data_IF_151435510103
#
_entry.id   IF_151435510103
#
_cell.length_a   1.000
_cell.length_b   1.000
_cell.length_c   1.000
_cell.angle_alpha   90.00
_cell.angle_beta   90.00
_cell.angle_gamma   90.00
#
_symmetry.space_group_name_H-M   'P 1'
#
loop_
_entity.id
_entity.type
_entity.pdbx_description
1 polymer ?
#
# COMPACT_ATOMS: atom_id res chain seq x y z
N UNK A 1 49.86 4.52 30.83
CA UNK A 1 50.59 4.03 30.31
C UNK A 1 50.21 2.39 30.33
N UNK A 2 50.05 1.22 29.86
CA UNK A 2 50.30 -0.01 29.87
C UNK A 2 49.97 -0.82 28.72
N UNK A 3 50.92 -1.11 28.29
CA UNK A 3 50.92 -1.79 26.83
C UNK A 3 50.18 -3.36 26.33
N UNK A 4 49.36 -3.08 25.46
CA UNK A 4 48.93 -4.25 24.58
C UNK A 4 50.20 -5.42 24.16
N UNK A 5 49.97 -6.22 24.61
CA UNK A 5 50.74 -7.49 23.70
C UNK A 5 50.29 -7.70 22.61
N UNK A 6 50.78 -7.78 21.19
CA UNK A 6 50.66 -8.74 20.08
C UNK A 6 51.68 -9.84 19.97
N UNK A 7 51.27 -11.28 19.60
CA UNK A 7 52.16 -11.92 19.32
C UNK A 7 51.52 -12.75 18.15
N UNK A 8 52.71 -13.11 16.84
CA UNK A 8 52.75 -13.36 15.31
C UNK A 8 52.34 -14.90 15.81
N UNK A 9 51.98 -15.94 15.11
CA UNK A 9 52.06 -17.49 15.03
C UNK A 9 52.55 -17.81 13.48
N UNK A 10 53.84 -18.14 13.12
CA UNK A 10 53.94 -18.44 12.07
C UNK A 10 53.60 -20.17 11.26
N UNK A 11 53.80 -20.65 10.06
CA UNK A 11 53.42 -21.52 9.41
C UNK A 11 54.84 -21.83 9.63
N UNK A 12 54.55 -23.71 9.45
CA UNK A 12 55.52 -24.31 9.37
C UNK A 12 54.96 -25.59 8.10
N UNK A 13 55.89 -25.92 7.32
CA UNK A 13 56.23 -26.77 5.90
C UNK A 13 56.36 -28.17 6.74
N UNK A 14 56.31 -29.03 6.06
CA UNK A 14 57.04 -30.36 6.01
C UNK A 14 56.14 -31.73 5.84
N UNK A 15 55.85 -32.51 5.20
CA UNK A 15 56.45 -32.69 4.23
C UNK A 15 56.25 -34.31 3.28
N UNK A 16 56.60 -34.44 1.76
CA UNK A 16 56.47 -35.33 0.94
C UNK A 16 55.57 -36.70 0.84
N UNK A 17 55.32 -37.44 0.20
CA UNK A 17 55.58 -38.54 -0.91
C UNK A 17 54.61 -38.18 -1.82
N UNK A 18 54.90 -38.55 -3.22
CA UNK A 18 55.09 -39.08 -4.19
C UNK A 18 54.09 -39.80 -4.90
N UNK A 19 53.85 -39.88 -6.56
CA UNK A 19 53.98 -40.22 -7.49
C UNK A 19 53.94 -39.91 -8.66
N UNK A 20 54.04 -40.38 -10.08
CA UNK A 20 53.83 -39.93 -11.66
C UNK A 20 53.30 -38.86 -12.15
N UNK A 21 54.08 -38.24 -13.12
CA UNK A 21 54.58 -38.30 -14.12
C UNK A 21 54.06 -38.09 -15.36
N UNK A 22 53.24 -37.05 -15.98
CA UNK A 22 54.07 -36.77 -17.25
C UNK A 22 54.36 -35.15 -17.92
N UNK A 23 55.34 -35.01 -18.56
CA UNK A 23 56.15 -33.81 -18.96
C UNK A 23 54.90 -33.43 -19.97
N UNK A 24 54.86 -32.15 -20.12
CA UNK A 24 55.64 -31.46 -21.32
C UNK A 24 55.35 -29.67 -21.45
N UNK A 25 56.52 -29.51 -21.82
CA UNK A 25 57.27 -28.35 -22.84
C UNK A 25 56.04 -27.10 -21.95
N UNK A 26 56.48 -26.01 -21.43
CA UNK A 26 57.82 -24.84 -21.95
C UNK A 26 57.22 -23.59 -22.99
N UNK A 27 57.36 -22.67 -22.50
CA UNK A 27 57.84 -21.08 -22.97
C UNK A 27 56.67 -20.38 -22.17
N UNK A 28 57.66 -19.27 -21.56
CA UNK A 28 57.91 -18.26 -21.28
C UNK A 28 57.69 -16.72 -21.69
N UNK A 29 57.24 -16.16 -20.92
CA UNK A 29 57.74 -14.70 -20.48
C UNK A 29 57.21 -13.50 -21.50
N UNK A 30 56.77 -12.15 -20.59
CA UNK A 30 56.99 -10.73 -21.20
C UNK A 30 55.44 -10.01 -21.88
N UNK A 31 54.78 -9.07 -21.18
CA UNK A 31 55.26 -8.18 -20.38
C UNK A 31 54.43 -7.11 -20.29
N UNK A 32 54.63 -6.64 -18.97
CA UNK A 32 54.02 -4.76 -18.91
C UNK A 32 53.34 -4.35 -20.40
N UNK A 33 52.26 -3.37 -20.36
CA UNK A 33 52.10 -2.20 -20.49
C UNK A 33 50.71 -1.50 -20.08
N UNK A 34 50.36 -0.38 -20.02
CA UNK A 34 49.51 0.23 -20.31
C UNK A 34 48.33 0.18 -19.07
N UNK A 35 48.36 1.29 -18.01
CA UNK A 35 47.11 1.66 -17.23
C UNK A 35 47.21 3.32 -17.43
N UNK A 36 46.14 3.54 -18.30
CA UNK A 36 45.76 4.95 -18.21
C UNK A 36 45.19 5.90 -17.32
N UNK A 37 46.32 7.24 -17.22
CA UNK A 37 45.94 8.10 -16.05
C UNK A 37 44.81 9.00 -15.96
N UNK A 38 43.84 8.98 -14.80
CA UNK A 38 42.97 10.16 -14.71
C UNK A 38 43.88 11.23 -14.88
N UNK A 39 42.52 12.60 -15.52
CA UNK A 39 43.05 13.65 -15.02
C UNK A 39 42.85 14.17 -13.76
N UNK A 40 43.32 14.84 -13.00
CA UNK A 40 43.05 15.71 -11.98
C UNK A 40 42.79 17.60 -12.24
N UNK A 41 41.22 17.78 -11.79
CA UNK A 41 40.67 18.97 -12.12
C UNK A 41 41.17 19.66 -10.82
N UNK A 42 41.73 20.81 -10.85
CA UNK A 42 42.38 22.18 -10.15
C UNK A 42 41.23 22.77 -9.36
N UNK A 43 41.75 22.67 -8.26
CA UNK A 43 40.28 23.66 -7.08
C UNK A 43 41.12 24.96 -6.85
N UNK A 44 40.31 25.83 -7.96
CA UNK A 44 40.75 27.74 -7.92
C UNK A 44 39.55 28.36 -8.44
N UNK A 45 38.32 28.56 -7.21
CA UNK A 45 37.74 29.91 -7.39
C UNK A 45 36.55 29.63 -6.07
N UNK A 46 37.27 30.08 -4.36
CA UNK A 46 36.53 30.22 -3.57
C UNK A 46 36.67 31.91 -3.12
N UNK A 47 36.48 32.69 -4.13
CA UNK A 47 35.99 34.22 -3.38
C UNK A 47 35.52 35.01 -4.27
N UNK A 48 34.32 35.15 -4.07
CA UNK A 48 33.97 36.97 -4.27
C UNK A 48 32.47 36.65 -3.58
N UNK A 49 32.63 37.44 -2.70
CA UNK A 49 31.85 38.48 -1.71
C UNK A 49 30.64 38.75 -1.95
N UNK A 50 30.30 37.87 -0.43
CA UNK A 50 29.20 39.02 0.71
C UNK A 50 28.68 40.39 -0.46
N UNK A 51 27.33 40.20 -0.38
CA UNK A 51 26.11 41.04 -0.16
C UNK A 51 24.49 41.07 -0.67
N UNK A 52 23.96 40.99 0.62
CA UNK A 52 22.40 41.07 0.87
C UNK A 52 21.73 40.13 1.68
N UNK A 53 22.15 40.42 3.14
CA UNK A 53 21.29 39.99 3.86
C UNK A 53 20.74 41.04 4.12
N UNK A 54 19.12 41.27 4.54
CA UNK A 54 18.06 42.66 4.90
C UNK A 54 17.37 42.70 3.83
N UNK A 55 15.82 42.53 3.65
CA UNK A 55 14.52 42.83 3.79
C UNK A 55 13.75 42.41 3.24
N UNK A 56 13.09 41.08 4.61
CA UNK A 56 11.87 41.96 5.53
C UNK A 56 10.75 42.28 4.89
N UNK A 57 9.56 41.39 4.93
CA UNK A 57 8.22 41.71 5.69
C UNK A 57 7.41 42.99 4.92
N UNK A 58 6.67 42.77 3.88
CA UNK A 58 5.87 43.95 3.54
C UNK A 58 5.08 43.16 2.38
N UNK A 59 4.84 42.28 2.14
CA UNK A 59 3.65 41.62 1.60
C UNK A 59 2.54 40.66 2.34
N UNK A 60 2.42 40.60 3.63
CA UNK A 60 1.70 39.52 4.57
C UNK A 60 0.61 40.78 5.06
N UNK A 61 0.33 41.59 4.65
CA UNK A 61 -0.88 42.50 5.59
C UNK A 61 -1.87 43.39 4.44
N UNK A 62 -2.23 42.39 3.55
CA UNK A 62 -3.49 43.09 2.78
C UNK A 62 -4.64 42.19 2.48
N UNK A 63 -4.65 41.21 2.65
CA UNK A 63 -4.99 40.37 2.36
C UNK A 63 -6.56 39.82 2.84
N UNK A 64 -6.37 40.06 4.59
CA UNK A 64 -7.35 39.81 5.03
C UNK A 64 -8.57 41.00 5.57
N UNK A 65 -8.69 41.73 5.12
CA UNK A 65 -10.00 42.81 5.15
C UNK A 65 -10.94 42.52 3.73
N UNK A 66 -11.03 41.80 2.67
CA UNK A 66 -11.56 41.89 1.37
C UNK A 66 -12.89 40.54 1.99
N UNK A 67 -12.75 39.66 3.09
CA UNK A 67 -13.71 38.34 3.26
C UNK A 67 -14.90 38.90 4.22
N UNK A 68 -15.40 40.36 4.35
CA UNK A 68 -16.39 40.20 5.24
C UNK A 68 -17.62 41.13 4.40
N UNK A 69 -17.74 41.40 3.70
CA UNK A 69 -18.74 41.62 2.89
C UNK A 69 -19.75 41.22 2.29
N UNK A 70 -19.37 39.83 1.99
CA UNK A 70 -20.52 38.86 1.33
C UNK A 70 -21.72 37.94 2.29
N UNK A 71 -21.44 38.32 3.89
CA UNK A 71 -22.67 37.26 4.88
C UNK A 71 -23.52 38.51 4.61
N UNK A 72 -24.52 39.00 3.88
CA UNK A 72 -25.77 39.38 3.73
C UNK A 72 -26.39 39.59 2.51
N UNK A 73 -27.21 38.20 2.22
CA UNK A 73 -28.54 38.65 1.38
C UNK A 73 -28.98 37.16 0.74
N UNK A 74 -29.80 36.65 1.76
CA UNK A 74 -30.87 35.82 1.14
C UNK A 74 -31.53 35.08 2.02
N UNK A 75 -32.59 35.73 2.94
CA UNK A 75 -33.54 35.22 3.35
C UNK A 75 -34.57 35.08 2.51
N UNK A 76 -34.96 34.12 1.80
CA UNK A 76 -36.24 34.36 1.22
C UNK A 76 -36.80 32.99 0.87
N UNK A 77 -38.53 32.98 1.53
CA UNK A 77 -39.04 31.71 1.85
C UNK A 77 -39.09 31.13 0.37
N UNK A 78 -39.59 29.82 0.32
CA UNK A 78 -40.49 29.30 -0.75
C UNK A 78 -41.54 28.09 -0.02
N UNK A 79 -42.64 28.23 0.23
CA UNK A 79 -43.78 27.52 0.80
C UNK A 79 -43.62 26.56 -0.13
N UNK A 80 -43.61 25.11 0.11
CA UNK A 80 -44.12 23.96 -0.60
C UNK A 80 -45.81 23.85 -0.87
N UNK A 81 -46.93 23.25 -1.35
CA UNK A 81 -47.67 23.22 -1.74
C UNK A 81 -47.66 21.19 -2.13
N UNK A 82 -48.36 20.71 -0.90
CA UNK A 82 -49.68 20.27 -1.27
C UNK A 82 -49.53 18.26 -1.75
N UNK A 83 -49.22 17.30 -0.91
CA UNK A 83 -49.66 16.23 -0.77
C UNK A 83 -50.95 15.51 -0.39
N UNK A 84 -51.79 15.11 -0.81
CA UNK A 84 -53.33 14.75 0.23
C UNK A 84 -52.98 13.90 1.27
N UNK A 85 -53.73 13.82 1.94
CA UNK A 85 -53.56 12.54 3.29
C UNK A 85 -54.53 11.58 2.04
N UNK A 86 -54.07 10.14 2.70
CA UNK A 86 -55.05 9.14 1.97
C UNK A 86 -55.17 8.12 3.49
N UNK A 87 -56.31 7.85 4.24
CA UNK A 87 -56.93 7.79 5.38
C UNK A 87 -56.47 6.17 5.40
N UNK A 88 -56.19 5.53 6.50
CA UNK A 88 -56.58 3.86 6.50
C UNK A 88 -57.71 3.58 6.86
N UNK A 89 -57.77 2.42 5.72
CA UNK A 89 -58.99 1.04 5.71
C UNK A 89 -58.63 0.34 6.53
N UNK A 90 -59.56 0.19 7.40
CA UNK A 90 -60.02 -1.29 8.73
C UNK A 90 -60.24 -2.47 7.93
N UNK A 91 -59.57 -3.65 7.91
CA UNK A 91 -60.07 -4.67 7.81
C UNK A 91 -59.59 -5.68 8.73
N UNK A 92 -60.92 -6.15 9.17
CA UNK A 92 -61.26 -6.76 10.21
C UNK A 92 -61.42 -8.03 9.74
N UNK A 93 -61.02 -9.12 10.90
CA UNK A 93 -61.13 -10.60 10.99
C UNK A 93 -61.24 -11.67 9.92
N UNK A 94 -60.03 -12.45 9.98
CA UNK A 94 -60.07 -13.87 10.26
C UNK A 94 -59.54 -14.77 10.74
N UNK A 95 -59.83 -15.46 11.84
CA UNK A 95 -59.52 -16.28 12.67
C UNK A 95 -59.18 -17.69 12.30
N UNK A 96 -58.17 -18.24 12.58
CA UNK A 96 -57.83 -19.98 12.54
C UNK A 96 -56.84 -20.21 13.43
N UNK A 97 -57.25 -20.50 14.98
CA UNK A 97 -56.39 -21.60 15.60
C UNK A 97 -55.79 -22.96 14.89
N UNK A 98 -55.08 -23.34 14.67
CA UNK A 98 -54.10 -24.41 14.91
C UNK A 98 -52.83 -24.39 15.91
N UNK A 99 -53.06 -25.06 16.70
CA UNK A 99 -52.57 -24.98 17.60
C UNK A 99 -51.51 -26.88 17.31
N UNK A 100 -50.05 -26.61 17.19
CA UNK A 100 -49.02 -27.02 16.72
C UNK A 100 -47.87 -27.31 17.41
N UNK A 101 -48.00 -28.28 18.56
CA UNK A 101 -47.13 -28.35 19.69
C UNK A 101 -45.78 -28.55 19.13
N UNK A 102 -44.33 -28.00 18.39
CA UNK A 102 -43.27 -28.07 17.99
C UNK A 102 -42.73 -27.58 19.25
N UNK A 103 -41.96 -28.73 19.73
CA UNK A 103 -40.94 -28.09 20.71
C UNK A 103 -39.56 -27.29 20.68
N UNK A 104 -39.65 -26.18 20.92
CA UNK A 104 -38.85 -24.80 20.81
C UNK A 104 -37.59 -25.73 21.14
N UNK A 105 -36.59 -25.98 19.97
CA UNK A 105 -35.14 -25.87 21.13
C UNK A 105 -34.89 -24.52 20.88
N UNK A 106 -34.51 -23.61 21.71
CA UNK A 106 -34.06 -22.58 22.16
C UNK A 106 -32.55 -22.28 21.95
N UNK A 107 -32.94 -22.14 20.38
CA UNK A 107 -31.71 -21.47 19.74
C UNK A 107 -31.86 -19.81 19.81
N UNK A 108 -30.62 -19.68 20.36
CA UNK A 108 -30.42 -18.26 20.59
C UNK A 108 -30.83 -16.93 19.82
N UNK A 109 -31.92 -16.20 19.13
CA UNK A 109 -31.88 -15.48 18.25
C UNK A 109 -31.16 -14.43 18.49
N UNK A 110 -30.32 -14.30 19.36
CA UNK A 110 -29.35 -13.14 19.28
C UNK A 110 -27.97 -13.05 18.70
N UNK A 111 -27.76 -14.45 18.08
CA UNK A 111 -26.50 -14.89 17.25
C UNK A 111 -26.59 -14.45 15.77
N UNK A 112 -27.94 -14.27 15.35
CA UNK A 112 -28.10 -14.82 13.60
C UNK A 112 -27.91 -13.12 13.17
N UNK A 113 -27.07 -12.68 13.55
CA UNK A 113 -26.67 -11.37 12.54
C UNK A 113 -25.06 -10.48 13.05
N UNK A 114 -24.50 -11.35 13.83
CA UNK A 114 -23.11 -10.81 13.56
C UNK A 114 -22.36 -12.08 13.10
N UNK A 115 -22.24 -10.84 11.64
CA UNK A 115 -21.11 -12.12 10.64
C UNK A 115 -19.46 -11.77 11.54
N UNK A 116 -19.46 -12.79 12.18
CA UNK A 116 -17.69 -12.66 12.46
C UNK A 116 -16.87 -12.89 11.32
N UNK A 117 -16.19 -11.75 11.24
CA UNK A 117 -15.24 -12.18 10.23
C UNK A 117 -13.88 -12.83 10.79
N UNK A 118 -13.29 -13.91 9.79
CA UNK A 118 -12.18 -14.75 10.34
C UNK A 118 -11.42 -13.22 10.56
N UNK A 119 -10.36 -13.80 11.93
CA UNK A 119 -9.68 -12.80 12.82
C UNK A 119 -8.31 -12.68 11.41
N UNK A 120 -8.47 -12.43 10.49
CA UNK A 120 -7.25 -12.46 9.75
C UNK A 120 -7.39 -10.70 8.68
N UNK A 121 -6.40 -10.26 8.57
CA UNK A 121 -6.12 -8.96 7.56
C UNK A 121 -5.20 -9.00 6.45
N UNK A 122 -6.14 -8.61 5.57
CA UNK A 122 -5.68 -8.43 3.96
C UNK A 122 -5.73 -6.75 4.17
N UNK A 123 -3.86 -6.46 3.80
CA UNK A 123 -3.36 -4.97 3.06
C UNK A 123 -3.12 -4.62 1.69
N UNK A 124 -3.42 -3.73 1.66
CA UNK A 124 -3.40 -4.03 -0.17
C UNK A 124 -2.76 -2.43 -0.21
N UNK A 125 -1.49 -2.49 -1.02
CA UNK A 125 -0.99 -1.19 -2.02
C UNK A 125 -2.20 -0.75 -2.78
N UNK A 126 -2.07 0.57 -3.24
CA UNK A 126 -3.04 1.06 -4.55
C UNK A 126 -2.99 1.11 -5.71
N UNK A 127 -1.31 1.90 -5.70
CA UNK A 127 -1.12 1.96 -7.17
C UNK A 127 -0.56 0.46 -7.82
N UNK A 128 -1.25 0.07 -8.99
CA UNK A 128 -0.45 -1.00 -9.84
C UNK A 128 -1.34 -2.53 -8.87
N UNK A 129 -2.25 -2.42 -7.72
CA UNK A 129 -2.52 -3.11 -7.08
C UNK A 129 -4.04 -3.36 -7.08
N UNK A 130 -4.42 -2.41 -6.55
CA UNK A 130 -5.94 -2.47 -6.37
C UNK A 130 -6.84 -1.37 -7.89
N UNK A 131 -5.34 -0.92 -7.98
CA UNK A 131 -5.40 -0.13 -10.12
C UNK A 131 -4.57 -0.63 -10.59
N UNK A 132 -4.32 -0.42 -12.40
CA UNK A 132 -3.92 -0.57 -13.50
C UNK A 132 -3.39 0.73 -13.72
N UNK A 133 -2.96 0.59 -14.80
CA UNK A 133 -2.09 1.24 -15.65
C UNK A 133 -3.37 2.07 -16.17
N UNK A 134 -3.08 3.58 -16.32
CA UNK A 134 -4.13 4.45 -16.74
C UNK A 134 -4.05 4.52 -18.17
N UNK A 135 -5.28 4.57 -19.19
CA UNK A 135 -5.31 4.52 -20.66
C UNK A 135 -4.76 2.96 -21.33
N UNK A 136 -4.73 2.33 -20.46
CA UNK A 136 -4.43 0.80 -20.66
C UNK A 136 -6.21 -0.22 -20.59
N UNK A 137 -6.25 0.48 -21.05
CA UNK A 137 -7.86 -0.68 -21.14
C UNK A 137 -7.76 -1.30 -21.90
N UNK A 138 -7.15 -1.60 -23.41
CA UNK A 138 -7.34 -2.70 -24.14
C UNK A 138 -6.11 -3.59 -23.99
N UNK A 139 -5.32 -3.19 -22.98
CA UNK A 139 -3.97 -4.27 -22.70
C UNK A 139 -4.94 -4.87 -21.73
N UNK A 140 -5.92 -4.49 -20.60
CA UNK A 140 -5.83 -5.05 -19.49
C UNK A 140 -7.17 -5.34 -19.63
N UNK A 141 -7.75 -5.84 -20.13
CA UNK A 141 -9.22 -6.56 -20.27
C UNK A 141 -10.01 -6.85 -19.19
N UNK A 142 -9.29 -7.12 -18.29
CA UNK A 142 -9.51 -7.28 -16.74
C UNK A 142 -10.20 -6.10 -15.63
N UNK A 143 -9.13 -5.28 -16.04
CA UNK A 143 -9.28 -4.18 -15.12
C UNK A 143 -10.45 -3.17 -16.14
N UNK A 144 -11.10 -1.89 -15.08
CA UNK A 144 -12.12 -1.04 -15.69
C UNK A 144 -11.83 0.34 -15.01
N UNK A 145 -11.85 0.58 -16.53
CA UNK A 145 -12.29 2.40 -16.50
C UNK A 145 -12.93 2.98 -15.78
N UNK A 146 -12.74 3.60 -14.82
CA UNK A 146 -13.81 4.32 -13.99
C UNK A 146 -14.39 6.40 -14.56
N UNK A 147 -14.43 5.87 -15.84
CA UNK A 147 -14.78 7.58 -16.39
C UNK A 147 -15.40 8.69 -14.91
N UNK A 148 -14.82 9.75 -15.17
CA UNK A 148 -15.16 10.86 -13.80
C UNK A 148 -14.41 10.69 -12.54
N UNK A 149 -13.45 9.57 -12.52
CA UNK A 149 -12.85 9.58 -11.05
C UNK A 149 -11.14 9.69 -11.60
N UNK A 150 -10.52 11.28 -11.31
CA UNK A 150 -9.09 10.99 -11.12
C UNK A 150 -8.52 10.24 -10.96
N UNK A 151 -6.85 10.10 -11.37
CA UNK A 151 -5.69 9.36 -10.72
C UNK A 151 -4.63 10.06 -10.88
N UNK A 152 -4.21 10.29 -9.42
CA UNK A 152 -3.04 11.26 -9.91
C UNK A 152 -1.56 10.38 -9.93
N UNK A 153 -1.57 9.58 -9.52
CA UNK A 153 -0.58 8.76 -9.82
C UNK A 153 0.54 8.26 -11.04
N UNK A 154 1.45 8.65 -11.06
CA UNK A 154 2.69 8.08 -12.11
C UNK A 154 2.10 9.20 -13.24
N UNK A 155 2.02 8.90 -14.44
CA UNK A 155 1.34 9.67 -15.72
C UNK A 155 0.04 10.59 -15.39
N UNK A 156 -0.23 9.74 -14.74
CA UNK A 156 -1.84 10.60 -13.94
C UNK A 156 -3.16 10.03 -15.17
N UNK A 157 -4.20 9.72 -15.29
CA UNK A 157 -5.47 10.21 -15.99
C UNK A 157 -6.48 9.51 -15.32
N UNK A 158 -6.99 8.97 -15.97
CA UNK A 158 -8.55 8.38 -15.37
C UNK A 158 -8.44 7.25 -14.64
N UNK A 159 -9.14 7.01 -13.50
CA UNK A 159 -8.55 6.01 -12.70
C UNK A 159 -9.24 4.91 -13.19
N UNK A 160 -8.23 3.41 -13.24
CA UNK A 160 -8.21 1.95 -14.13
C UNK A 160 -8.13 1.10 -12.40
N UNK A 161 -9.51 0.37 -12.58
CA UNK A 161 -9.56 -0.30 -10.99
C UNK A 161 -9.25 -1.79 -11.41
N UNK A 162 -8.56 -2.27 -11.27
CA UNK A 162 -8.09 -4.00 -10.82
C UNK A 162 -9.00 -5.00 -11.41
N UNK A 163 -9.20 -5.98 -11.48
CA UNK A 163 -9.98 -7.39 -11.23
C UNK A 163 -9.82 -7.61 -9.57
N UNK A 164 -8.91 -7.03 -8.97
CA UNK A 164 -8.46 -7.47 -7.62
C UNK A 164 -9.74 -6.78 -6.91
N UNK A 165 -9.68 -5.11 -7.23
CA UNK A 165 -10.26 -4.30 -6.49
C UNK A 165 -11.78 -4.73 -6.51
N UNK A 166 -12.33 -5.54 -8.03
CA UNK A 166 -13.67 -5.36 -7.95
C UNK A 166 -14.50 -6.77 -7.28
N UNK A 167 -12.94 -7.64 -7.27
CA UNK A 167 -13.28 -8.75 -6.97
C UNK A 167 -12.57 -9.62 -5.51
N UNK A 168 -12.52 -8.43 -4.61
CA UNK A 168 -11.91 -8.88 -2.75
C UNK A 168 -12.70 -9.72 -2.49
N UNK A 169 -14.53 -9.22 -2.25
CA UNK A 169 -14.97 -10.44 -1.91
C UNK A 169 -15.06 -11.78 -2.27
N UNK A 170 -14.75 -12.04 -2.93
CA UNK A 170 -15.00 -13.58 -4.06
C UNK A 170 -13.41 -13.76 -3.92
N UNK A 171 -12.37 -13.63 -2.97
CA UNK A 171 -11.17 -13.72 -2.55
C UNK A 171 -11.32 -14.43 -1.23
N UNK A 172 -10.35 -14.76 -0.37
CA UNK A 172 -10.20 -15.28 1.02
C UNK A 172 -10.14 -14.06 1.62
N UNK A 173 -9.98 -13.24 1.17
CA UNK A 173 -9.52 -11.42 1.68
C UNK A 173 -11.12 -11.05 2.31
N UNK A 174 -12.06 -11.84 1.50
CA UNK A 174 -13.73 -11.91 1.70
C UNK A 174 -14.25 -11.93 3.12
N UNK A 175 -13.32 -12.45 3.60
CA UNK A 175 -13.97 -12.97 5.02
C UNK A 175 -13.08 -11.98 5.70
N UNK A 176 -11.85 -11.63 5.73
CA UNK A 176 -11.08 -10.74 6.39
C UNK A 176 -11.66 -9.48 6.76
N UNK A 177 -10.77 -8.59 7.51
CA UNK A 177 -10.58 -6.96 7.56
C UNK A 177 -9.88 -6.89 6.38
N UNK A 178 -9.70 -5.55 6.10
CA UNK A 178 -8.97 -4.91 4.91
C UNK A 178 -8.77 -3.72 5.54
N UNK A 179 -7.16 -3.59 4.88
CA UNK A 179 -6.45 -1.92 4.75
C UNK A 179 -5.60 -1.88 4.11
N UNK A 180 -4.95 -0.56 3.66
CA UNK A 180 -4.09 -0.21 2.64
C UNK A 180 -3.39 0.43 3.44
N UNK A 181 -1.93 0.80 2.73
CA UNK A 181 -0.72 1.28 3.21
C UNK A 181 -0.18 1.26 1.37
N UNK A 182 -0.26 2.46 1.26
CA UNK A 182 0.60 2.60 -0.01
C UNK A 182 1.72 4.32 -0.03
N UNK A 183 2.28 4.17 -0.90
CA UNK A 183 3.33 5.11 -1.33
C UNK A 183 2.27 6.31 -1.68
N UNK A 184 1.41 5.95 -2.81
CA UNK A 184 0.96 6.96 -3.48
C UNK A 184 0.08 7.92 -2.36
N UNK A 185 -0.64 9.07 -2.54
CA UNK A 185 -1.42 9.82 -1.58
C UNK A 185 -2.75 8.99 -2.03
N UNK A 186 -3.08 8.58 -3.00
CA UNK A 186 -4.48 8.13 -3.68
C UNK A 186 -5.37 9.28 -4.36
N UNK A 187 -4.36 10.35 -4.75
CA UNK A 187 -5.25 11.07 -5.26
C UNK A 187 -5.54 12.20 -3.84
N UNK A 188 -5.21 12.39 -2.94
CA UNK A 188 -5.66 13.26 -1.92
C UNK A 188 -6.26 13.29 -1.15
N UNK A 189 -6.81 13.98 0.33
CA UNK A 189 -7.59 14.15 0.49
C UNK A 189 -8.83 14.37 0.45
N UNK A 190 -10.22 13.64 0.32
CA UNK A 190 -11.35 13.59 -0.08
C UNK A 190 -11.56 13.57 -1.56
N UNK A 191 -10.58 13.14 -2.01
CA UNK A 191 -10.68 12.70 -3.42
C UNK A 191 -11.78 11.63 -4.34
N UNK A 192 -12.43 11.50 -5.09
CA UNK A 192 -13.01 10.41 -5.49
C UNK A 192 -12.27 9.10 -5.81
N UNK A 193 -11.16 8.58 -6.12
CA UNK A 193 -10.22 7.73 -6.01
C UNK A 193 -10.44 7.30 -4.47
N UNK A 194 -9.44 7.57 -3.22
CA UNK A 194 -10.31 7.09 -2.08
C UNK A 194 -11.71 6.79 -1.86
N UNK A 195 -12.69 7.32 -2.09
CA UNK A 195 -14.50 7.17 -1.85
C UNK A 195 -14.43 5.80 -2.72
N UNK A 196 -13.38 5.34 -3.86
CA UNK A 196 -14.06 4.41 -4.77
C UNK A 196 -13.01 3.08 -3.82
N UNK A 197 -12.12 3.72 -4.03
CA UNK A 197 -10.97 2.50 -2.98
C UNK A 197 -11.62 2.09 -1.57
N UNK A 198 -12.70 3.32 -1.14
CA UNK A 198 -13.04 2.46 0.27
C UNK A 198 -14.21 1.50 -0.06
N UNK A 199 -15.07 1.95 -1.26
CA UNK A 199 -16.18 0.96 -1.50
C UNK A 199 -15.45 -0.56 -1.72
N UNK A 200 -14.82 -0.42 -2.76
CA UNK A 200 -13.91 -1.64 -3.59
C UNK A 200 -13.60 -2.73 -2.15
N UNK A 201 -13.12 -2.29 -1.33
CA UNK A 201 -12.89 -2.58 0.21
C UNK A 201 -14.20 -3.15 0.91
N UNK A 202 -15.03 -2.99 0.70
CA UNK A 202 -16.27 -3.12 1.54
C UNK A 202 -16.73 -2.22 2.53
N UNK A 203 -16.15 -0.87 2.71
CA UNK A 203 -16.28 -0.27 2.95
C UNK A 203 -15.68 0.07 4.88
N UNK A 204 -16.26 0.75 5.90
CA UNK A 204 -15.77 0.81 7.40
C UNK A 204 -16.42 -0.66 8.00
N UNK A 205 -17.29 -1.44 7.39
CA UNK A 205 -17.56 -2.76 8.00
C UNK A 205 -16.35 -3.54 8.05
N UNK A 206 -15.73 -3.46 6.85
CA UNK A 206 -14.38 -4.38 6.96
C UNK A 206 -12.82 -3.47 7.26
N UNK A 207 -12.63 -2.06 6.87
CA UNK A 207 -11.65 -0.97 7.39
C UNK A 207 -11.86 -1.19 8.94
N UNK A 208 -13.18 -0.68 9.80
CA UNK A 208 -13.41 0.12 10.75
C UNK A 208 -13.24 1.51 10.98
N UNK A 209 -12.45 2.15 10.07
CA UNK A 209 -12.24 3.44 9.81
C UNK A 209 -12.86 3.81 8.02
N UNK A 210 -12.93 5.49 8.36
CA UNK A 210 -12.89 5.90 6.39
C UNK A 210 -11.55 7.68 6.54
N UNK A 211 -11.25 7.19 7.72
CA UNK A 211 -10.57 8.10 8.18
C UNK A 211 -9.18 7.72 7.08
N UNK A 212 -8.47 8.49 6.31
CA UNK A 212 -7.00 7.93 5.37
C UNK A 212 -5.94 8.63 6.48
N UNK A 213 -5.00 8.39 7.01
CA UNK A 213 -3.69 8.72 7.67
C UNK A 213 -2.85 9.21 6.80
N UNK A 214 -2.48 9.91 6.58
CA UNK A 214 -0.57 10.60 6.01
C UNK A 214 0.20 10.74 7.10
N UNK A 215 1.17 9.56 6.58
CA UNK A 215 2.04 9.35 7.37
C UNK A 215 3.75 9.94 6.66
N UNK A 216 3.22 11.02 5.89
CA UNK A 216 4.46 12.23 5.69
C UNK A 216 6.02 11.39 5.62
N UNK A 217 5.95 9.65 4.84
CA UNK A 217 6.94 8.82 4.29
C UNK A 217 7.98 8.50 6.03
N UNK A 218 7.41 8.23 6.75
CA UNK A 218 7.72 8.20 8.28
C UNK A 218 7.67 7.15 8.83
N UNK A 219 8.33 5.95 8.70
CA UNK A 219 8.18 4.71 9.36
C UNK A 219 7.86 4.46 10.98
N UNK A 220 8.63 5.12 11.25
CA UNK A 220 8.22 5.53 12.77
C UNK A 220 6.66 6.27 13.46
N UNK A 221 5.88 6.52 12.68
CA UNK A 221 4.83 7.13 12.92
C UNK A 221 3.64 6.03 13.45
N UNK A 222 3.51 6.63 14.53
CA UNK A 222 2.34 5.27 15.11
C UNK A 222 0.74 5.24 13.89
N UNK A 223 0.59 4.54 13.58
CA UNK A 223 -0.61 4.05 12.59
C UNK A 223 -1.57 4.10 13.98
N UNK A 224 -2.59 4.86 12.93
CA UNK A 224 -4.11 4.93 14.15
C UNK A 224 -5.47 4.42 13.48
N UNK A 225 -5.17 3.92 12.30
CA UNK A 225 -6.05 3.58 10.66
C UNK A 225 -5.97 2.49 10.09
N UNK A 226 -6.86 1.63 9.52
CA UNK A 226 -6.45 1.07 8.75
C UNK A 226 -5.90 1.11 6.88
N UNK A 227 -6.20 2.53 7.05
CA UNK A 227 -5.84 3.97 5.69
C UNK A 227 -4.95 4.22 5.52
N UNK A 228 -3.80 4.01 5.28
CA UNK A 228 -2.26 4.28 5.41
C UNK A 228 -2.03 4.96 4.11
N UNK A 229 -1.47 6.01 3.99
CA UNK A 229 -0.92 6.79 2.60
C UNK A 229 0.60 7.47 3.00
N UNK A 230 1.44 7.36 1.82
CA UNK A 230 2.72 7.83 1.90
C UNK A 230 3.35 7.08 2.64
N UNK A 231 3.52 6.25 3.01
CA UNK A 231 4.44 4.65 3.64
C UNK A 231 5.34 4.48 2.20
N UNK A 232 6.43 5.05 2.61
CA UNK A 232 7.51 4.76 1.88
C UNK A 232 7.96 3.52 1.38
N UNK A 233 8.25 3.31 0.10
CA UNK A 233 8.74 2.22 -0.32
C UNK A 233 9.93 1.16 -0.17
N UNK A 234 9.65 -0.22 0.46
CA UNK A 234 10.79 -0.83 1.34
C UNK A 234 10.36 -0.70 2.60
N UNK A 235 9.33 -0.28 3.05
CA UNK A 235 9.42 0.09 4.53
C UNK A 235 7.70 -0.03 5.24
N UNK A 236 6.93 -0.28 3.92
CA UNK A 236 5.33 -0.71 4.29
C UNK A 236 5.16 -1.76 5.56
N UNK A 237 5.82 -2.57 5.37
CA UNK A 237 5.99 -3.85 6.53
C UNK A 237 6.15 -2.80 8.01
N UNK A 238 6.61 -1.67 8.29
CA UNK A 238 6.39 -0.94 9.79
C UNK A 238 5.13 -0.40 9.71
N UNK A 239 4.73 0.12 8.62
CA UNK A 239 3.11 0.93 8.58
C UNK A 239 2.54 -0.12 8.70
N UNK A 240 2.43 -1.63 8.35
CA UNK A 240 1.69 -2.92 8.93
C UNK A 240 1.32 -2.78 9.83
N UNK A 241 2.92 -3.36 10.42
CA UNK A 241 3.07 -3.71 12.51
C UNK A 241 2.51 -2.88 13.13
N UNK A 242 2.28 -1.45 12.74
CA UNK A 242 1.65 -0.46 13.41
C UNK A 242 0.39 -0.71 13.27
N UNK A 243 0.19 -0.69 12.41
CA UNK A 243 -1.30 -1.35 11.77
C UNK A 243 -2.25 -2.13 12.99
N UNK A 244 -1.36 -3.43 12.94
CA UNK A 244 -1.80 -4.34 13.36
C UNK A 244 -2.23 -4.52 14.87
N UNK A 245 -0.92 -3.60 15.34
CA UNK A 245 -0.86 -3.09 16.52
C UNK A 245 -2.40 -2.08 17.22
N UNK A 246 -2.44 -1.14 16.17
CA UNK A 246 -4.20 -0.48 16.01
C UNK A 246 -5.20 -1.30 16.24
N UNK A 247 -5.23 -2.28 15.53
CA UNK A 247 -5.55 -3.21 15.46
C UNK A 247 -6.51 -4.26 16.67
N UNK A 248 -5.21 -4.80 17.54
CA UNK A 248 -5.36 -5.11 18.63
C UNK A 248 -5.73 -4.16 20.02
N UNK A 249 -5.36 -3.36 19.61
CA UNK A 249 -4.94 -2.43 20.92
C UNK A 249 -6.52 -1.57 21.26
N UNK A 250 -6.68 -1.18 19.94
CA UNK A 250 -7.77 -0.03 20.01
C UNK A 250 -8.87 -0.48 19.41
N UNK A 251 -8.27 -1.58 18.26
CA UNK A 251 -10.42 -2.24 18.04
C UNK A 251 -10.87 -3.55 18.96
N UNK A 252 -9.95 -3.68 19.78
CA UNK A 252 -9.59 -5.07 20.40
C UNK A 252 -10.18 -6.31 19.26
N UNK A 253 -9.50 -6.11 18.38
CA UNK A 253 -9.62 -7.56 17.49
C UNK A 253 -8.19 -7.97 17.54
N UNK A 254 -8.08 -9.27 18.18
CA UNK A 254 -6.88 -9.78 18.03
C UNK A 254 -6.49 -10.85 16.95
N UNK A 255 -6.15 -10.09 15.90
CA UNK A 255 -5.05 -10.79 14.65
C UNK A 255 -3.94 -11.14 14.67
N UNK A 256 -3.45 -12.49 14.74
CA UNK A 256 -2.67 -13.32 14.92
C UNK A 256 -1.74 -12.50 13.43
N UNK A 257 -0.07 -12.39 13.85
CA UNK A 257 0.71 -11.90 12.85
C UNK A 257 0.72 -13.16 11.77
N UNK A 258 0.42 -14.02 11.34
CA UNK A 258 0.75 -15.42 10.90
C UNK A 258 -1.08 -15.00 9.84
N UNK A 259 -1.64 -14.49 10.32
CA UNK A 259 -3.25 -13.73 9.76
C UNK A 259 -3.03 -12.87 9.09
N UNK A 260 -1.81 -12.24 8.77
CA UNK A 260 -1.63 -11.09 8.25
C UNK A 260 -1.34 -11.04 6.60
N UNK A 261 -1.80 -10.56 5.32
CA UNK A 261 -1.33 -10.94 4.37
C UNK A 261 -1.18 -9.09 3.60
N UNK A 262 -0.28 -9.35 3.44
CA UNK A 262 -0.05 -7.84 2.83
C UNK A 262 0.50 -8.09 1.22
N UNK A 263 -0.17 -7.29 0.15
CA UNK A 263 -0.34 -7.59 -1.55
C UNK A 263 0.29 -6.16 -2.02
N UNK A 264 1.12 -6.15 -3.17
CA UNK A 264 2.24 -5.05 -3.17
C UNK A 264 2.54 -5.64 -4.83
N UNK A 265 2.57 -4.76 -5.87
CA UNK A 265 2.62 -4.94 -6.83
C UNK A 265 4.18 -5.20 -7.12
N UNK A 266 4.96 -4.19 -6.38
CA UNK A 266 6.43 -3.90 -6.03
C UNK A 266 8.06 -4.96 -5.16
N UNK A 267 8.11 -5.61 -5.68
CA UNK A 267 9.02 -6.67 -4.78
C UNK A 267 10.21 -5.92 -3.79
N UNK A 268 10.42 -4.84 -3.80
CA UNK A 268 10.94 -4.36 -2.83
C UNK A 268 10.05 -3.99 -1.70
N UNK A 269 8.56 -3.75 -2.05
CA UNK A 269 7.71 -3.77 -0.61
C UNK A 269 7.23 -4.80 -0.19
N UNK A 270 7.62 -6.49 -1.20
CA UNK A 270 7.33 -7.56 -0.63
C UNK A 270 8.09 -8.17 0.38
N UNK A 271 9.33 -8.21 0.00
CA UNK A 271 10.45 -8.28 0.31
C UNK A 271 10.73 -8.24 1.98
N UNK A 272 11.07 -7.06 2.28
CA UNK A 272 10.79 -6.75 3.94
C UNK A 272 9.85 -7.20 4.75
N UNK A 273 8.97 -8.32 4.47
CA UNK A 273 8.19 -8.95 5.24
C UNK A 273 8.77 -9.65 5.57
N UNK A 274 10.26 -10.60 5.04
CA UNK A 274 10.68 -12.03 5.71
C UNK A 274 11.11 -11.52 7.54
N UNK A 275 10.94 -12.38 7.82
CA UNK A 275 11.10 -12.53 9.20
C UNK A 275 10.29 -11.60 10.65
N UNK A 276 9.30 -11.01 9.77
CA UNK A 276 8.18 -10.27 10.81
C UNK A 276 7.22 -11.22 11.07
N UNK A 277 6.75 -12.39 10.47
CA UNK A 277 5.88 -13.05 11.09
C UNK A 277 4.30 -13.42 9.91
N UNK A 278 4.49 -12.27 9.64
CA UNK A 278 3.13 -11.58 8.33
C UNK A 278 4.08 -12.13 6.90
N UNK A 279 2.58 -12.57 6.67
CA UNK A 279 2.48 -12.64 4.97
C UNK A 279 2.76 -11.86 3.75
N UNK A 280 3.34 -11.97 2.72
CA UNK A 280 3.37 -10.62 1.79
C UNK A 280 3.61 -11.71 0.18
N UNK A 281 2.98 -11.08 -0.48
CA UNK A 281 2.88 -11.24 -2.33
C UNK A 281 2.77 -10.49 -3.49
N UNK A 282 3.96 -10.23 -3.59
CA UNK A 282 3.54 -9.66 -5.08
C UNK A 282 2.54 -9.53 -5.90
N UNK A 283 1.82 -9.31 -6.45
CA UNK A 283 0.78 -9.11 -7.55
C UNK A 283 1.09 -8.51 -8.65
N UNK A 284 -0.07 -8.42 -9.23
CA UNK A 284 0.19 -8.21 -10.78
C UNK A 284 1.30 -8.64 -11.65
N UNK A 285 1.57 -10.16 -11.63
CA UNK A 285 2.46 -10.51 -11.96
C UNK A 285 2.75 -11.31 -13.82
N UNK A 286 1.15 -10.77 -14.09
CA UNK A 286 0.92 -11.54 -15.41
C UNK A 286 0.86 -9.85 -16.52
N UNK A 287 1.21 -9.07 -16.00
CA UNK A 287 1.65 -7.66 -16.44
C UNK A 287 2.45 -6.99 -16.38
N UNK A 288 3.31 -5.91 -16.68
CA UNK A 288 4.37 -5.26 -16.02
C UNK A 288 4.16 -4.21 -17.06
N UNK A 289 4.42 -2.74 -16.02
CA UNK A 289 4.46 -1.66 -16.57
C UNK A 289 5.61 -1.25 -17.48
N UNK A 290 5.48 -0.03 -18.14
CA UNK A 290 6.24 0.25 -18.94
C UNK A 290 7.04 1.39 -18.14
N UNK A 291 8.52 1.88 -18.99
CA UNK A 291 9.36 2.90 -18.15
C UNK A 291 7.99 4.46 -18.33
N UNK A 292 7.38 4.72 -16.87
CA UNK A 292 6.72 5.47 -16.89
C UNK A 292 7.57 7.23 -16.27
N UNK A 293 8.62 7.13 -16.00
CA UNK A 293 9.59 8.18 -15.41
C UNK A 293 11.08 7.55 -15.82
N UNK A 294 11.67 8.95 -16.28
CA UNK A 294 13.04 8.28 -16.78
C UNK A 294 13.97 8.09 -16.18
N UNK A 295 14.32 6.09 -16.07
CA UNK A 295 15.41 5.61 -15.21
C UNK A 295 14.65 4.66 -14.49
N UNK A 296 13.34 4.62 -13.88
CA UNK A 296 12.48 3.98 -13.02
C UNK A 296 11.11 3.14 -13.24
N UNK A 297 11.24 2.50 -12.81
CA UNK A 297 9.68 1.24 -12.63
C UNK A 297 9.77 0.27 -13.82
N UNK A 298 11.06 0.29 -15.01
CA UNK A 298 11.05 -0.36 -16.29
C UNK A 298 10.58 -2.02 -15.37
N UNK A 299 9.58 -2.25 -15.95
CA UNK A 299 8.76 -3.51 -15.51
C UNK A 299 8.84 -4.17 -14.31
N UNK A 300 9.44 -3.45 -13.12
CA UNK A 300 9.25 -3.28 -12.04
C UNK A 300 7.98 -3.25 -10.95
N UNK A 301 7.18 -2.26 -11.74
CA UNK A 301 5.80 -2.53 -11.60
C UNK A 301 4.36 -3.27 -12.39
N UNK A 302 3.51 -3.43 -11.75
CA UNK A 302 2.78 -4.13 -12.57
C UNK A 302 2.17 -2.96 -13.87
N UNK A 303 1.69 -3.69 -14.76
CA UNK A 303 0.54 -3.03 -15.89
C UNK A 303 -0.68 -2.73 -15.89
N UNK A 304 -0.87 -4.41 -15.72
CA UNK A 304 -2.58 -4.53 -14.82
C UNK A 304 -2.24 -4.39 -13.69
N UNK A 305 -3.50 -4.44 -13.23
CA UNK A 305 -3.81 -4.17 -11.67
C UNK A 305 -3.64 -5.62 -11.03
N UNK A 306 -3.74 -5.92 -9.97
CA UNK A 306 -3.73 -7.24 -9.80
C UNK A 306 -4.87 -8.28 -10.10
N UNK A 307 -4.61 -9.51 -10.27
CA UNK A 307 -6.02 -10.69 -10.42
C UNK A 307 -6.28 -11.19 -9.28
N UNK A 308 -7.48 -11.48 -9.25
CA UNK A 308 -8.51 -11.95 -8.38
C UNK A 308 -7.54 -12.97 -7.45
N UNK A 309 -7.02 -13.71 -8.76
CA UNK A 309 -6.34 -15.26 -8.15
C UNK A 309 -5.34 -15.45 -7.42
N UNK A 310 -4.36 -13.72 -7.99
CA UNK A 310 -3.39 -14.00 -7.30
C UNK A 310 -3.50 -13.62 -5.36
N UNK A 311 -4.71 -13.74 -4.91
CA UNK A 311 -4.80 -13.63 -3.63
C UNK A 311 -5.12 -14.66 -3.09
N UNK A 312 -4.36 -15.80 -2.57
CA UNK A 312 -3.97 -16.88 -2.55
C UNK A 312 -4.05 -16.69 -0.68
N UNK A 313 -4.28 -17.29 0.12
CA UNK A 313 -3.88 -17.72 1.94
C UNK A 313 -3.35 -18.44 1.87
N UNK A 314 -2.20 -17.96 1.55
CA UNK A 314 -0.66 -18.81 1.56
C UNK A 314 0.36 -17.65 2.92
N UNK A 315 1.15 -19.04 3.20
CA UNK A 315 1.94 -18.38 4.64
C UNK A 315 3.57 -18.02 3.82
N UNK A 316 4.18 -17.04 4.52
CA UNK A 316 5.35 -16.62 4.03
C UNK A 316 5.41 -15.12 3.41
N UNK A 317 6.52 -15.37 2.47
CA UNK A 317 6.67 -14.06 1.33
C UNK A 317 7.20 -14.37 -0.06
N UNK A 318 6.48 -14.30 -1.02
CA UNK A 318 6.16 -14.87 -2.37
C UNK A 318 6.08 -13.61 -3.05
N UNK A 319 7.16 -13.74 -4.31
CA UNK A 319 7.46 -12.77 -4.97
C UNK A 319 6.70 -12.89 -6.36
N UNK A 320 6.95 -12.28 -7.60
CA UNK A 320 6.56 -13.04 -8.97
C UNK A 320 7.09 -13.91 -9.39
N UNK A 321 7.25 -15.09 -10.04
CA UNK A 321 9.08 -15.74 -10.73
C UNK A 321 9.68 -14.61 -11.36
N UNK A 322 11.01 -15.11 -11.39
CA UNK A 322 11.56 -14.08 -11.97
C UNK A 322 11.66 -15.13 -13.17
#
# INVERSE_FOLDING_TARGET
GGVLGWWHGSCRRGGMASARALDVELASCASEEDQPQEPLVSAESFSRTRRRVATSAALMATALVALALVAASAVSARRSPGAPAVAPQHVQHGSISLEEKVRGKKTSQDDEDKAVFKKCLCVFDVDRTLTGKQGWQDQCAKDTELGGVPDEAYGKGTLMVSELALSVGATFCGECYHGVVTAGSASGPNSPERHRLLKFLGGTARTRSDYWQDIQFKPETQVVTSLVTQASDGFKQESVKSMVQWWREKQSIDIQDEDVYFFDDIKENVLPFKGTGFNARQVSCGSRGPVELPGQYDGKIGGCGGAFTEIEKIKGVHVCDE
#
